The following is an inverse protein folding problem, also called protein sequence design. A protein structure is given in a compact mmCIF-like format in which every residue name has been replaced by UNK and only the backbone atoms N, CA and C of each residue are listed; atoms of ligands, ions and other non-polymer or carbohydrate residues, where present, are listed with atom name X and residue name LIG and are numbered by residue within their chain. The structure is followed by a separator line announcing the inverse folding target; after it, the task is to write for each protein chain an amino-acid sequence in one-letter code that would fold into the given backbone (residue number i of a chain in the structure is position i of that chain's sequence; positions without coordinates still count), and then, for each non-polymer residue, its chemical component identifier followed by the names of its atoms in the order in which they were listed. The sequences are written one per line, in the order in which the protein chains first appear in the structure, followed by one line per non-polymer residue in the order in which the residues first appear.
data_IF_323272333101
#
_entry.id   IF_323272333101
#
_cell.length_a   1.000
_cell.length_b   1.000
_cell.length_c   1.000
_cell.angle_alpha   90.00
_cell.angle_beta   90.00
_cell.angle_gamma   90.00
#
_symmetry.space_group_name_H-M   'P 1'
#
loop_
_entity.id
_entity.type
_entity.pdbx_description
1 polymer ?
#
# COMPACT_ATOMS: atom_id res chain seq x y z
N UNK A 1 1.70 6.67 -8.81
CA UNK A 1 1.25 6.71 -7.07
C UNK A 1 2.03 5.88 -6.07
N UNK A 2 2.64 6.95 -5.21
CA UNK A 2 3.88 5.92 -4.26
C UNK A 2 3.15 6.11 -2.88
N UNK A 3 2.98 4.79 -2.35
CA UNK A 3 2.42 5.07 -0.94
C UNK A 3 3.78 5.23 -0.05
N UNK A 4 4.59 6.13 0.66
CA UNK A 4 5.21 6.45 1.43
C UNK A 4 4.61 5.81 2.43
N UNK A 5 5.38 4.53 3.56
CA UNK A 5 4.21 3.99 4.78
C UNK A 5 5.73 4.60 5.51
N UNK A 6 6.51 4.71 6.24
CA UNK A 6 8.08 4.87 6.43
C UNK A 6 8.66 6.00 7.68
N UNK A 7 7.40 5.78 8.23
CA UNK A 7 7.81 5.79 10.35
C UNK A 7 8.94 4.68 10.83
N UNK A 8 10.76 4.84 11.26
CA UNK A 8 11.47 4.52 11.95
C UNK A 8 10.83 4.80 13.74
N UNK A 9 9.75 4.05 14.20
CA UNK A 9 9.58 4.67 15.76
C UNK A 9 8.03 4.51 15.86
N UNK A 10 8.04 4.15 16.88
CA UNK A 10 6.76 3.79 17.68
C UNK A 10 5.40 4.81 17.19
N UNK A 11 4.45 5.27 16.75
CA UNK A 11 3.32 6.26 16.89
C UNK A 11 2.59 6.05 15.90
N UNK A 12 2.97 6.39 14.53
CA UNK A 12 1.78 7.42 13.41
C UNK A 12 2.00 6.51 12.31
N UNK A 13 0.74 5.92 12.11
CA UNK A 13 0.36 5.15 10.91
C UNK A 13 -0.44 5.39 9.89
N UNK A 14 0.25 6.52 9.15
CA UNK A 14 -0.32 7.80 8.10
C UNK A 14 0.75 7.25 7.02
N UNK A 15 0.53 6.84 6.34
CA UNK A 15 0.84 6.61 4.82
C UNK A 15 0.60 7.63 3.93
N UNK A 16 1.61 8.44 3.13
CA UNK A 16 1.04 9.23 2.77
C UNK A 16 1.25 8.79 0.74
N UNK A 17 -0.12 8.77 0.08
CA UNK A 17 -0.25 9.00 -1.43
C UNK A 17 0.03 10.46 -1.88
N UNK A 18 1.32 10.02 -2.96
CA UNK A 18 1.52 10.68 -3.68
C UNK A 18 0.86 10.54 -4.97
N UNK A 19 -0.24 11.20 -5.45
CA UNK A 19 -0.67 11.50 -7.22
C UNK A 19 0.11 12.36 -8.24
N UNK A 20 1.11 11.33 -8.59
CA UNK A 20 1.65 12.29 -9.79
C UNK A 20 1.10 13.46 -10.99
N UNK A 21 -0.02 13.28 -10.97
CA UNK A 21 -1.05 13.29 -11.93
C UNK A 21 -1.68 14.74 -11.34
N UNK A 22 -1.58 15.24 -10.31
CA UNK A 22 -2.19 15.73 -8.95
C UNK A 22 -1.13 16.48 -8.40
N UNK A 23 -0.11 16.25 -8.31
CA UNK A 23 1.18 16.93 -7.50
C UNK A 23 0.47 17.23 -5.60
N UNK A 24 -0.10 16.42 -5.54
CA UNK A 24 -0.74 16.43 -4.13
C UNK A 24 -0.59 15.39 -3.69
N UNK A 25 0.06 15.53 -2.34
CA UNK A 25 0.06 14.89 -1.27
C UNK A 25 -1.51 14.62 -0.57
N UNK A 26 -2.11 13.93 -0.80
CA UNK A 26 -3.28 13.56 0.32
C UNK A 26 -3.24 12.76 1.17
N UNK A 27 -3.08 13.28 1.92
CA UNK A 27 -2.64 12.55 3.75
C UNK A 27 -4.12 11.88 3.73
N UNK A 28 -4.09 10.59 3.85
CA UNK A 28 -4.84 9.36 3.68
C UNK A 28 -4.73 8.91 5.13
N UNK A 29 -5.77 9.01 5.49
CA UNK A 29 -6.41 8.63 7.10
C UNK A 29 -6.85 7.24 6.98
N UNK A 30 -6.22 6.25 6.48
CA UNK A 30 -6.26 5.38 6.09
C UNK A 30 -5.22 4.29 7.23
N UNK A 31 -5.67 3.23 7.62
CA UNK A 31 -4.60 2.58 9.03
C UNK A 31 -3.98 1.57 8.06
N UNK A 32 -2.63 1.76 6.99
CA UNK A 32 -2.05 0.60 6.79
C UNK A 32 -1.27 -0.02 7.91
N UNK A 33 -0.76 -1.43 7.00
CA UNK A 33 0.58 -1.64 8.27
C UNK A 33 1.74 -0.77 7.90
N UNK A 34 2.25 -0.72 9.38
CA UNK A 34 3.31 -0.19 9.20
C UNK A 34 4.53 -0.84 8.27
N UNK A 35 5.41 -0.57 6.97
CA UNK A 35 5.88 -1.03 6.19
C UNK A 35 6.62 -0.19 5.46
N UNK A 36 8.03 -0.74 5.21
CA UNK A 36 8.95 0.07 4.21
C UNK A 36 9.63 -0.39 3.37
N UNK A 37 10.12 -0.59 1.52
CA UNK A 37 10.76 -1.40 1.04
C UNK A 37 9.43 -1.94 0.19
N UNK A 38 8.30 -1.55 0.58
CA UNK A 38 7.29 -2.42 -0.08
C UNK A 38 7.08 -2.29 -2.06
N UNK A 39 6.03 -2.87 -2.68
CA UNK A 39 5.44 -2.43 -3.56
C UNK A 39 4.15 -1.80 -3.38
N UNK A 40 3.89 -0.49 -4.29
CA UNK A 40 2.17 -0.37 -4.81
C UNK A 40 1.97 -0.51 -6.15
N UNK A 41 1.48 -1.15 -6.31
CA UNK A 41 1.34 -1.54 -8.15
C UNK A 41 -0.49 -1.45 -7.91
N UNK A 42 -0.94 0.14 -9.33
CA UNK A 42 -2.10 0.47 -9.05
C UNK A 42 -2.75 -0.33 -10.16
N UNK A 43 -3.78 -0.96 -9.92
CA UNK A 43 -4.73 -1.81 -10.68
C UNK A 43 -6.24 -1.02 -11.31
N UNK A 44 -5.92 -0.35 -11.98
CA UNK A 44 -6.95 0.01 -13.35
C UNK A 44 -8.04 -0.52 -13.20
N UNK A 45 -9.29 0.68 -13.11
CA UNK A 45 -10.80 0.24 -13.50
C UNK A 45 -10.70 -0.98 -14.87
N UNK A 46 -12.29 -1.61 -14.22
CA UNK A 46 -12.79 -2.82 -14.84
C UNK A 46 -13.60 -2.68 -14.57
N UNK A 47 -13.93 -4.16 -15.12
CA UNK A 47 -15.50 -4.91 -14.84
C UNK A 47 -15.49 -5.16 -13.49
N UNK A 48 -16.34 -4.60 -12.65
CA UNK A 48 -16.85 -4.20 -11.11
C UNK A 48 -15.80 -3.58 -10.45
N UNK A 49 -14.72 -2.75 -11.00
CA UNK A 49 -13.77 -2.25 -9.78
C UNK A 49 -14.29 -0.22 -10.86
N UNK A 50 -14.91 0.50 -9.45
CA UNK A 50 -14.93 1.71 -10.05
C UNK A 50 -13.55 2.63 -9.52
N UNK A 51 -12.95 3.68 -9.89
CA UNK A 51 -11.69 4.57 -9.26
C UNK A 51 -10.43 3.16 -9.34
N UNK A 52 -10.13 2.51 -9.78
CA UNK A 52 -8.79 1.45 -9.71
C UNK A 52 -8.74 1.21 -8.24
N UNK A 53 -7.81 0.53 -7.90
CA UNK A 53 -7.29 0.17 -6.79
C UNK A 53 -5.79 0.39 -6.86
N UNK A 54 -5.12 0.32 -5.48
CA UNK A 54 -3.44 0.13 -5.23
C UNK A 54 -3.83 -1.29 -4.53
N UNK A 55 -2.68 -2.30 -4.83
CA UNK A 55 -1.94 -3.35 -4.13
C UNK A 55 -0.94 -2.99 -4.10
N UNK A 56 -0.71 -2.58 -2.57
CA UNK A 56 0.80 -2.74 -1.92
C UNK A 56 0.99 -4.03 -1.32
N UNK A 57 2.02 -4.74 -1.84
CA UNK A 57 2.70 -6.33 -1.34
C UNK A 57 3.80 -6.01 -0.59
N UNK A 58 4.09 -6.83 0.07
CA UNK A 58 5.47 -7.58 1.19
C UNK A 58 5.94 -5.77 1.75
N UNK A 59 7.32 -5.80 1.97
CA UNK A 59 7.94 -4.82 2.82
C UNK A 59 8.14 -5.86 3.38
N UNK A 60 9.23 -4.34 4.97
CA UNK A 60 9.75 -4.75 5.72
C UNK A 60 9.06 -3.87 7.08
N UNK A 61 8.43 -4.37 7.71
CA UNK A 61 7.61 -4.05 8.41
C UNK A 61 8.27 -4.29 10.15
N UNK A 62 7.77 -3.69 11.49
CA UNK A 62 8.45 -3.38 12.84
C UNK A 62 8.66 -4.86 13.20
N UNK A 63 8.04 -5.82 12.93
CA UNK A 63 8.95 -7.11 12.62
C UNK A 63 9.32 -8.18 11.98
N UNK A 64 9.99 -7.60 10.78
CA UNK A 64 10.66 -8.19 10.00
C UNK A 64 9.48 -8.18 8.62
N UNK A 65 10.39 -8.67 7.64
CA UNK A 65 9.83 -8.81 6.34
C UNK A 65 7.82 -9.57 6.05
N UNK A 66 7.04 -8.46 5.46
CA UNK A 66 5.80 -8.87 5.04
C UNK A 66 5.74 -9.89 4.33
N UNK A 67 5.07 -11.01 4.25
CA UNK A 67 3.89 -11.63 3.47
C UNK A 67 2.57 -11.24 3.38
N UNK A 68 2.66 -10.08 4.03
CA UNK A 68 0.96 -9.54 3.80
C UNK A 68 1.04 -8.47 2.81
N UNK A 69 -0.25 -8.44 2.39
CA UNK A 69 -0.91 -7.47 1.17
C UNK A 69 -1.57 -6.78 1.78
N UNK A 70 -2.26 -5.06 1.21
CA UNK A 70 -2.77 -4.36 1.35
C UNK A 70 -3.39 -4.25 0.20
N UNK A 71 -5.03 -3.92 0.38
CA UNK A 71 -5.47 -3.19 -1.50
C UNK A 71 -6.44 -2.11 -0.93
N UNK A 72 -5.50 -0.78 -0.92
CA UNK A 72 -6.76 0.14 -1.01
C UNK A 72 -7.46 0.88 -1.95
N UNK A 73 -8.13 1.47 -1.83
CA UNK A 73 -9.74 2.12 -2.59
C UNK A 73 -9.24 3.11 -2.34
N UNK A 74 -8.83 4.39 -3.55
CA UNK A 74 -8.51 5.57 -3.80
C UNK A 74 -10.25 6.21 -3.64
N UNK A 75 -11.36 5.53 -4.21
CA UNK A 75 -12.87 6.05 -4.48
C UNK A 75 -12.89 6.21 -2.88
N UNK A 76 -12.65 5.58 -1.60
CA UNK A 76 -13.53 5.44 -1.10
C UNK A 76 -12.68 5.76 0.25
N UNK A 77 -11.26 5.90 0.21
CA UNK A 77 -10.09 5.88 1.27
C UNK A 77 -10.28 5.05 2.24
N UNK A 78 -10.74 3.89 1.57
CA UNK A 78 -10.35 2.64 2.43
C UNK A 78 -9.15 1.90 2.05
N UNK A 79 -8.66 0.82 3.50
CA UNK A 79 -7.74 0.16 3.17
C UNK A 79 -8.30 -1.26 3.85
N UNK A 80 -8.13 -2.46 2.82
CA UNK A 80 -7.83 -3.89 3.12
C UNK A 80 -6.94 -4.75 3.56
N UNK A 81 -6.71 -5.41 4.30
CA UNK A 81 -5.76 -6.32 4.42
C UNK A 81 -6.37 -7.54 3.92
N UNK A 82 -5.63 -8.32 2.75
CA UNK A 82 -5.89 -9.19 1.88
C UNK A 82 -5.73 -10.77 2.86
N UNK A 83 -6.58 -11.19 3.38
CA UNK A 83 -6.50 -13.13 3.64
C UNK A 83 -5.52 -13.69 3.00
N UNK A 84 -5.33 -13.34 1.86
CA UNK A 84 -4.07 -14.74 1.51
C UNK A 84 -3.01 -13.98 1.18
N UNK A 85 -2.09 -14.50 1.84
CA UNK A 85 -0.69 -13.89 1.94
C UNK A 85 -0.11 -14.90 1.19
N UNK A 86 1.21 -13.90 0.43
CA UNK A 86 2.20 -14.54 -0.38
C UNK A 86 2.92 -15.84 0.42
N UNK A 87 3.74 -16.76 -0.55
CA UNK A 87 4.09 -17.78 -0.48
C UNK A 87 5.46 -17.84 0.46
N UNK A 88 6.27 -16.23 0.39
CA UNK A 88 7.40 -16.15 0.78
C UNK A 88 6.86 -14.08 1.43
N UNK A 89 7.63 -14.18 2.58
CA UNK A 89 7.98 -12.72 2.86
C UNK A 89 8.82 -11.97 1.33
N UNK A 90 8.20 -10.67 1.03
CA UNK A 90 9.42 -10.46 0.26
C UNK A 90 9.61 -8.71 0.30
N UNK A 91 10.77 -8.34 0.17
CA UNK A 91 11.15 -6.65 0.64
C UNK A 91 11.66 -6.56 -0.82
N UNK A 92 12.20 -5.25 -0.86
CA UNK A 92 12.90 -4.28 -2.08
C UNK A 92 12.88 -5.20 -3.79
N UNK A 93 11.03 -5.51 -3.62
CA UNK A 93 10.90 -7.01 -4.81
C UNK A 93 9.86 -5.72 -5.66
N UNK A 94 9.96 -5.92 -7.15
CA UNK A 94 9.08 -5.40 -8.20
C UNK A 94 8.35 -5.91 -8.08
N UNK A 95 7.10 -5.02 -8.49
CA UNK A 95 5.86 -5.84 -8.82
C UNK A 95 5.22 -4.75 -9.58
N UNK A 96 4.77 -5.50 -10.85
CA UNK A 96 4.30 -5.16 -12.10
C UNK A 96 3.38 -5.49 -12.69
N UNK A 97 1.98 -4.86 -13.05
CA UNK A 97 0.70 -5.37 -13.65
C UNK A 97 1.03 -6.77 -14.97
#
# INVERSE_FOLDING_TARGET
MLIAGGGRGEGERYAEIYDPAKRLTALVRARFLPRNRHTATFIPAGAGISGGRILLAGGLGPKGTLAAAELYDPATGTVRLLKNKMIAPRQQHTATL
#
